data_IF_647069977749
#
_entry.id   IF_647069977749
#
_cell.length_a   1.000
_cell.length_b   1.000
_cell.length_c   1.000
_cell.angle_alpha   90.00
_cell.angle_beta   90.00
_cell.angle_gamma   90.00
#
_symmetry.space_group_name_H-M   'P 1'
#
loop_
_entity.id
_entity.type
_entity.pdbx_description
1 polymer ?
#
# COMPACT_ATOMS: atom_id res chain seq x y z
N UNK A 1 6.03 38.52 -62.15
CA UNK A 1 6.55 37.11 -61.09
C UNK A 1 5.69 36.99 -59.96
N UNK A 2 4.95 36.50 -59.97
CA UNK A 2 3.97 35.91 -58.82
C UNK A 2 4.69 35.42 -57.45
N UNK A 3 4.77 36.42 -56.60
CA UNK A 3 5.20 35.46 -55.31
C UNK A 3 3.89 34.67 -54.69
N UNK A 4 4.72 33.54 -54.63
CA UNK A 4 3.53 32.08 -54.20
C UNK A 4 3.24 32.43 -52.47
N UNK A 5 2.46 32.02 -52.06
CA UNK A 5 1.75 32.67 -50.62
C UNK A 5 1.82 31.39 -50.03
N UNK A 6 2.92 31.05 -48.99
CA UNK A 6 3.28 30.14 -48.24
C UNK A 6 2.63 29.69 -47.06
N UNK A 7 1.23 28.93 -46.88
CA UNK A 7 0.38 28.82 -45.89
C UNK A 7 1.57 28.20 -45.08
N UNK A 8 1.63 28.10 -43.98
CA UNK A 8 2.41 27.97 -42.69
C UNK A 8 1.48 26.65 -42.23
N UNK A 9 2.14 25.40 -42.05
CA UNK A 9 1.27 24.56 -41.04
C UNK A 9 1.20 24.64 -39.76
N UNK A 10 -0.29 25.09 -39.33
CA UNK A 10 -0.74 24.41 -38.10
C UNK A 10 -0.42 23.52 -37.14
N UNK A 11 0.49 24.08 -36.32
CA UNK A 11 1.06 23.33 -35.27
C UNK A 11 -0.06 23.20 -34.78
N UNK A 12 -0.74 21.47 -34.81
CA UNK A 12 -1.68 20.66 -33.69
C UNK A 12 -0.79 20.56 -32.06
N UNK A 13 -1.42 21.20 -31.63
CA UNK A 13 -0.87 21.33 -29.84
C UNK A 13 -0.78 19.97 -29.55
N UNK A 14 0.23 19.32 -29.52
CA UNK A 14 0.62 17.47 -29.15
C UNK A 14 -0.74 17.60 -27.83
N UNK A 15 -1.59 16.87 -27.77
CA UNK A 15 -2.36 16.53 -26.18
C UNK A 15 -1.82 16.06 -25.56
N UNK A 16 -1.56 16.44 -24.46
CA UNK A 16 -1.31 16.33 -23.25
C UNK A 16 -1.92 14.90 -22.75
N UNK A 17 -0.96 13.53 -22.92
CA UNK A 17 -1.99 12.04 -23.09
C UNK A 17 -2.83 11.88 -21.71
N UNK A 18 -1.81 12.37 -20.95
CA UNK A 18 -2.26 12.16 -19.52
C UNK A 18 -3.47 12.86 -18.87
N UNK A 19 -3.51 14.15 -19.81
CA UNK A 19 -5.02 15.14 -19.00
C UNK A 19 -6.26 14.35 -20.26
N UNK A 20 -6.01 13.99 -21.43
CA UNK A 20 -6.53 13.30 -22.20
C UNK A 20 -7.68 12.33 -21.65
N UNK A 21 -6.64 11.18 -20.97
CA UNK A 21 -7.38 9.86 -20.17
C UNK A 21 -7.86 10.69 -19.16
N UNK A 22 -7.21 10.83 -18.22
CA UNK A 22 -8.46 11.90 -16.91
C UNK A 22 -9.64 12.55 -17.43
N UNK A 23 -9.26 12.71 -18.42
CA UNK A 23 -10.77 14.16 -19.46
C UNK A 23 -11.70 12.47 -19.59
N UNK A 24 -11.19 11.37 -19.80
CA UNK A 24 -11.93 10.13 -20.89
C UNK A 24 -12.49 9.39 -19.43
N UNK A 25 -12.13 9.18 -18.28
CA UNK A 25 -12.50 8.97 -17.23
C UNK A 25 -13.16 9.52 -16.67
N UNK A 26 -13.17 10.92 -16.42
CA UNK A 26 -14.34 11.56 -16.17
C UNK A 26 -15.63 11.62 -16.52
N UNK A 27 -15.53 11.54 -17.80
CA UNK A 27 -16.76 11.95 -18.77
C UNK A 27 -17.44 10.00 -18.72
N UNK A 28 -16.77 9.25 -18.72
CA UNK A 28 -17.19 7.75 -18.48
C UNK A 28 -17.61 7.61 -16.77
N UNK A 29 -17.21 8.91 -16.02
CA UNK A 29 -17.55 8.46 -14.76
C UNK A 29 -18.66 9.11 -15.02
N UNK A 30 -19.01 10.19 -15.28
CA UNK A 30 -20.51 11.28 -15.09
C UNK A 30 -21.31 10.68 -16.38
N UNK A 31 -20.97 9.81 -16.77
CA UNK A 31 -21.99 8.36 -17.51
C UNK A 31 -22.49 7.79 -16.73
N UNK A 32 -21.50 7.22 -16.43
CA UNK A 32 -22.17 5.52 -15.37
C UNK A 32 -23.05 5.92 -14.45
N UNK A 33 -22.67 6.89 -13.52
CA UNK A 33 -23.35 7.72 -12.47
C UNK A 33 -24.88 8.10 -13.06
N UNK A 34 -25.07 8.95 -14.33
CA UNK A 34 -26.35 9.39 -14.72
C UNK A 34 -27.02 8.27 -15.63
N UNK A 35 -26.31 7.19 -15.53
CA UNK A 35 -27.12 6.05 -15.90
C UNK A 35 -27.18 5.93 -17.76
N UNK A 36 -26.56 6.81 -18.07
CA UNK A 36 -26.03 6.93 -19.57
C UNK A 36 -25.38 5.60 -20.64
N UNK A 37 -25.08 5.16 -21.09
CA UNK A 37 -24.12 4.74 -22.17
C UNK A 37 -22.65 5.18 -22.30
N UNK A 38 -21.59 4.42 -21.63
CA UNK A 38 -20.65 4.66 -22.20
C UNK A 38 -19.21 3.34 -22.18
N UNK A 39 -18.71 4.25 -22.66
CA UNK A 39 -17.44 2.87 -22.97
C UNK A 39 -16.67 2.76 -21.53
N UNK A 40 -16.35 1.42 -21.07
CA UNK A 40 -15.99 1.13 -20.22
C UNK A 40 -14.23 1.31 -20.19
N UNK A 41 -13.17 2.06 -19.81
CA UNK A 41 -11.77 2.13 -19.75
C UNK A 41 -11.01 1.04 -19.37
N UNK A 42 -11.18 0.34 -18.69
CA UNK A 42 -10.58 -1.15 -18.41
C UNK A 42 -11.15 -2.41 -19.98
N UNK A 43 -11.81 -2.06 -19.73
CA UNK A 43 -12.56 -3.73 -20.72
C UNK A 43 -12.20 -3.09 -22.08
N UNK A 44 -12.36 -1.87 -22.11
CA UNK A 44 -13.04 -1.17 -23.63
C UNK A 44 -14.43 -1.53 -24.38
N UNK A 45 -14.98 -2.42 -23.45
CA UNK A 45 -16.35 -2.74 -24.35
C UNK A 45 -17.37 -1.63 -23.64
N UNK A 46 -18.38 -1.15 -24.43
CA UNK A 46 -19.72 -0.71 -24.58
C UNK A 46 -20.64 -1.23 -23.46
N UNK A 47 -21.06 -0.42 -22.33
CA UNK A 47 -22.04 -0.41 -21.60
C UNK A 47 -23.03 0.47 -21.76
N UNK A 48 -24.23 0.03 -21.49
CA UNK A 48 -25.78 0.18 -22.68
C UNK A 48 -26.19 1.33 -21.04
N UNK A 49 -27.46 2.12 -21.64
CA UNK A 49 -27.55 2.70 -20.86
C UNK A 49 -28.46 2.35 -19.80
N UNK A 50 -28.35 2.85 -18.89
CA UNK A 50 -29.73 1.86 -17.72
C UNK A 50 -31.60 2.02 -17.88
N UNK A 51 -32.11 1.38 -18.35
CA UNK A 51 -32.97 1.10 -18.70
C UNK A 51 -33.93 0.37 -17.67
N UNK A 52 -35.63 0.90 -17.50
CA UNK A 52 -36.38 0.33 -16.75
C UNK A 52 -36.46 -1.17 -17.12
N UNK A 53 -36.57 -2.07 -15.98
CA UNK A 53 -36.23 -3.89 -16.32
C UNK A 53 -37.97 -3.91 -16.86
N UNK A 54 -37.78 -5.34 -16.89
CA UNK A 54 -39.53 -6.05 -17.26
C UNK A 54 -40.45 -5.92 -16.04
N UNK A 55 -41.71 -5.58 -15.78
CA UNK A 55 -42.51 -5.78 -14.98
C UNK A 55 -42.31 -7.23 -13.82
N UNK A 56 -42.68 -6.90 -12.56
CA UNK A 56 -42.68 -7.84 -11.81
C UNK A 56 -43.96 -8.92 -11.85
N UNK A 57 -44.07 -10.43 -11.92
CA UNK A 57 -45.08 -11.15 -11.81
C UNK A 57 -45.78 -11.21 -10.45
N UNK A 58 -45.45 -10.44 -9.43
CA UNK A 58 -46.16 -10.43 -7.99
C UNK A 58 -47.45 -10.17 -7.91
N UNK A 59 -47.95 -10.53 -6.80
CA UNK A 59 -49.67 -10.39 -6.47
C UNK A 59 -49.76 -9.11 -6.38
N UNK A 60 -49.06 -7.90 -6.06
CA UNK A 60 -49.11 -6.87 -5.57
C UNK A 60 -49.68 -5.65 -6.77
N UNK A 61 -48.97 -6.70 -8.18
CA UNK A 61 -49.07 -5.71 -9.18
C UNK A 61 -48.54 -4.36 -9.23
N UNK A 62 -47.61 -4.55 -9.12
CA UNK A 62 -46.36 -3.08 -8.62
C UNK A 62 -46.47 -2.39 -9.41
N UNK A 63 -45.98 -2.15 -10.57
CA UNK A 63 -46.05 -1.99 -12.40
C UNK A 63 -47.62 -1.27 -12.58
N UNK A 64 -48.47 -1.83 -12.43
CA UNK A 64 -49.36 -1.16 -12.72
C UNK A 64 -50.18 0.11 -11.06
N UNK A 65 -49.94 -0.78 -10.16
CA UNK A 65 -50.30 0.32 -8.85
C UNK A 65 -49.32 1.72 -8.91
N UNK A 66 -47.79 1.69 -9.32
CA UNK A 66 -47.17 2.81 -9.75
C UNK A 66 -47.18 3.83 -10.89
N UNK A 67 -48.19 3.26 -11.82
CA UNK A 67 -48.79 3.55 -13.31
C UNK A 67 -46.89 3.82 -14.15
N UNK A 68 -46.56 3.77 -15.13
CA UNK A 68 -45.94 4.20 -16.04
C UNK A 68 -45.42 5.45 -15.88
N UNK A 69 -46.41 6.35 -16.22
CA UNK A 69 -45.33 7.75 -15.60
C UNK A 69 -44.36 8.02 -14.29
N UNK A 70 -45.45 7.45 -13.49
CA UNK A 70 -44.61 7.68 -11.96
C UNK A 70 -43.09 6.91 -12.14
N UNK A 71 -43.11 5.55 -12.71
CA UNK A 71 -42.15 4.36 -12.89
C UNK A 71 -41.08 5.57 -14.02
N UNK A 72 -41.73 6.19 -15.04
CA UNK A 72 -40.51 6.77 -15.98
C UNK A 72 -39.86 7.99 -14.96
N UNK A 73 -40.67 8.81 -14.33
CA UNK A 73 -40.34 9.84 -13.22
C UNK A 73 -39.43 9.65 -12.44
N UNK A 74 -39.57 8.43 -11.15
CA UNK A 74 -38.85 8.00 -11.00
C UNK A 74 -37.76 7.46 -11.31
N UNK A 75 -37.19 6.68 -12.15
CA UNK A 75 -36.28 6.87 -13.02
C UNK A 75 -35.24 7.48 -13.52
N UNK A 76 -36.13 8.36 -14.10
CA UNK A 76 -35.30 9.50 -14.83
C UNK A 76 -34.57 10.11 -13.58
N UNK A 77 -35.70 10.59 -12.22
CA UNK A 77 -35.14 11.36 -11.06
C UNK A 77 -33.73 10.75 -10.47
N UNK A 78 -34.09 9.69 -10.64
CA UNK A 78 -32.62 8.73 -9.62
C UNK A 78 -32.03 8.24 -10.82
N UNK A 79 -31.64 8.30 -11.67
CA UNK A 79 -30.41 9.05 -12.75
C UNK A 79 -29.65 10.23 -12.90
N UNK A 80 -30.82 11.28 -13.56
CA UNK A 80 -30.37 12.49 -13.25
C UNK A 80 -29.59 12.72 -11.98
N UNK A 81 -29.41 12.56 -10.85
CA UNK A 81 -28.98 12.71 -9.84
C UNK A 81 -27.32 13.21 -10.12
N UNK A 82 -26.83 11.78 -10.89
CA UNK A 82 -25.98 11.86 -11.27
C UNK A 82 -24.15 11.68 -9.97
N UNK A 83 -24.91 11.42 -8.91
CA UNK A 83 -23.86 11.14 -7.77
C UNK A 83 -24.80 9.60 -7.27
N UNK A 84 -23.21 8.98 -7.08
CA UNK A 84 -23.71 7.47 -6.61
C UNK A 84 -24.33 8.19 -4.81
N UNK A 85 -23.67 8.67 -4.55
CA UNK A 85 -23.99 9.24 -2.74
C UNK A 85 -25.96 9.50 -2.97
N UNK A 86 -26.21 10.75 -3.57
CA UNK A 86 -27.62 11.01 -3.24
C UNK A 86 -28.18 9.68 -4.22
N UNK A 87 -27.76 8.81 -5.02
CA UNK A 87 -28.62 7.58 -5.35
C UNK A 87 -28.71 6.55 -3.81
N UNK A 88 -27.64 6.18 -3.15
CA UNK A 88 -26.92 5.50 -2.15
C UNK A 88 -28.26 6.00 -1.32
N UNK A 89 -28.72 7.28 -1.16
CA UNK A 89 -29.38 8.01 0.27
C UNK A 89 -30.88 8.06 -0.42
N UNK A 90 -31.40 7.78 -1.45
CA UNK A 90 -32.48 7.52 -1.90
C UNK A 90 -33.17 5.84 -1.76
N UNK A 91 -32.19 5.46 -2.31
CA UNK A 91 -32.26 3.94 -1.76
C UNK A 91 -32.49 3.64 -0.28
N UNK A 92 -31.65 4.01 0.79
CA UNK A 92 -31.66 4.00 2.20
C UNK A 92 -33.21 4.51 2.36
N UNK A 93 -33.68 5.48 1.87
CA UNK A 93 -34.85 5.89 2.12
C UNK A 93 -35.94 5.61 2.03
N UNK A 94 -35.79 4.44 0.49
CA UNK A 94 -37.12 3.91 0.40
C UNK A 94 -37.09 2.75 0.17
N UNK A 95 -36.15 1.57 1.54
CA UNK A 95 -35.92 0.41 1.74
C UNK A 95 -35.74 0.46 3.49
N UNK A 96 -36.90 -0.27 4.46
CA UNK A 96 -36.81 -0.46 5.58
C UNK A 96 -36.34 -1.81 6.26
N UNK A 97 -35.39 -1.89 6.73
CA UNK A 97 -35.23 -2.95 7.25
C UNK A 97 -35.59 -3.06 8.80
N UNK A 98 -36.50 -4.39 8.85
CA UNK A 98 -36.99 -5.20 9.95
C UNK A 98 -36.45 -6.43 10.11
N UNK A 99 -36.49 -6.33 11.25
CA UNK A 99 -35.87 -8.28 12.15
C UNK A 99 -36.99 -9.38 11.94
N UNK A 100 -36.77 -10.46 11.73
CA UNK A 100 -37.63 -11.41 10.86
C UNK A 100 -38.20 -11.94 12.48
N UNK A 101 -39.68 -11.76 12.72
CA UNK A 101 -40.32 -11.80 13.94
C UNK A 101 -40.94 -12.94 13.95
N UNK A 102 -41.08 -14.23 12.89
CA UNK A 102 -41.47 -15.48 13.28
C UNK A 102 -40.76 -15.95 12.13
N UNK A 103 -40.09 -17.55 13.48
CA UNK A 103 -39.18 -18.31 12.59
C UNK A 103 -39.58 -19.96 13.10
N UNK A 104 -40.51 -20.36 11.90
CA UNK A 104 -40.74 -21.78 12.01
C UNK A 104 -39.94 -23.03 12.08
N UNK A 105 -38.85 -22.96 11.97
CA UNK A 105 -38.34 -24.29 11.47
C UNK A 105 -36.49 -24.09 12.41
N UNK A 106 -36.29 -25.11 13.21
CA UNK A 106 -34.86 -24.99 14.48
C UNK A 106 -34.03 -24.51 13.77
N UNK A 107 -33.64 -24.49 12.45
CA UNK A 107 -32.05 -24.35 12.21
C UNK A 107 -31.47 -23.08 12.10
N UNK A 108 -30.51 -22.50 13.38
CA UNK A 108 -30.30 -21.72 13.57
C UNK A 108 -29.09 -20.63 12.85
N UNK A 109 -28.60 -21.78 11.74
CA UNK A 109 -27.33 -21.11 11.31
C UNK A 109 -27.68 -20.66 10.29
N UNK A 110 -28.61 -20.41 9.35
CA UNK A 110 -28.75 -20.40 7.89
C UNK A 110 -30.11 -18.98 8.05
N UNK A 111 -30.49 -18.63 8.98
CA UNK A 111 -31.75 -17.72 8.86
C UNK A 111 -31.23 -16.66 8.55
N UNK A 112 -32.25 -15.76 7.40
CA UNK A 112 -32.58 -14.45 7.13
C UNK A 112 -32.66 -13.57 8.66
N UNK A 113 -31.87 -12.94 9.11
CA UNK A 113 -32.07 -11.87 10.41
C UNK A 113 -32.89 -10.48 10.34
N UNK A 114 -32.84 -10.20 8.84
CA UNK A 114 -33.29 -9.14 8.26
C UNK A 114 -34.67 -9.29 7.24
N UNK A 115 -35.66 -8.91 7.33
CA UNK A 115 -36.21 -8.16 5.98
C UNK A 115 -36.40 -6.95 5.41
N UNK A 116 -36.71 -6.77 4.31
CA UNK A 116 -36.48 -5.70 3.62
C UNK A 116 -37.91 -5.39 3.05
N UNK A 117 -38.50 -4.23 3.18
CA UNK A 117 -39.52 -3.38 2.56
C UNK A 117 -39.06 -2.32 1.85
N UNK A 118 -39.72 -2.59 0.28
CA UNK A 118 -39.60 -1.62 -0.38
C UNK A 118 -40.57 -0.79 -0.88
N UNK A 119 -40.55 0.97 -0.63
CA UNK A 119 -41.49 1.75 -0.90
C UNK A 119 -41.09 2.84 -2.11
N UNK A 120 -42.01 3.07 -2.76
CA UNK A 120 -41.48 4.26 -3.70
C UNK A 120 -42.81 5.80 -3.73
N UNK A 121 -42.18 6.71 -3.77
CA UNK A 121 -43.30 7.58 -3.62
C UNK A 121 -43.92 8.36 -4.99
N UNK A 122 -45.39 7.95 -5.32
CA UNK A 122 -45.73 8.36 -6.24
C UNK A 122 -46.71 8.99 -5.63
N UNK A 123 -46.61 10.48 -6.40
CA UNK A 123 -47.30 11.76 -5.96
C UNK A 123 -46.89 12.30 -4.91
N UNK A 124 -47.81 12.18 -3.84
CA UNK A 124 -47.26 12.56 -2.02
C UNK A 124 -47.80 11.22 -1.26
N UNK A 125 -47.96 10.31 -2.08
CA UNK A 125 -48.23 8.52 -1.27
C UNK A 125 -46.97 7.86 -1.13
N UNK A 126 -46.78 7.25 -0.09
CA UNK A 126 -45.49 5.66 -0.69
C UNK A 126 -46.60 4.33 -0.61
N UNK A 127 -46.00 4.06 -2.01
CA UNK A 127 -46.59 2.83 -2.31
C UNK A 127 -45.47 1.54 -1.73
N UNK A 128 -45.59 0.56 -1.37
CA UNK A 128 -44.98 -0.69 -1.37
C UNK A 128 -45.08 -1.30 -2.36
N UNK A 129 -44.12 -1.66 -3.01
CA UNK A 129 -43.44 -2.59 -4.01
C UNK A 129 -42.54 -3.69 -3.63
N UNK A 130 -42.49 -4.63 -4.83
CA UNK A 130 -41.77 -5.74 -4.08
C UNK A 130 -40.17 -5.88 -4.46
N UNK A 131 -39.64 -6.16 -4.14
CA UNK A 131 -38.29 -6.17 -4.12
C UNK A 131 -37.77 -6.41 -5.84
N UNK A 132 -38.19 -7.26 -6.67
CA UNK A 132 -38.01 -7.11 -8.33
C UNK A 132 -38.64 -5.55 -9.13
N UNK A 133 -39.91 -5.56 -8.73
CA UNK A 133 -40.35 -4.17 -8.92
C UNK A 133 -39.30 -2.76 -8.57
N UNK A 134 -38.86 -2.75 -7.69
CA UNK A 134 -37.90 -1.88 -7.04
C UNK A 134 -36.94 -1.65 -7.48
N UNK A 135 -35.97 -3.22 -7.91
CA UNK A 135 -34.93 -2.89 -8.58
C UNK A 135 -34.65 -2.99 -10.51
N UNK A 136 -36.12 -3.61 -10.67
CA UNK A 136 -36.47 -3.22 -11.98
C UNK A 136 -36.91 -1.63 -12.44
N UNK A 137 -37.27 -0.88 -11.76
CA UNK A 137 -37.84 0.38 -11.88
C UNK A 137 -36.77 1.44 -11.91
N UNK A 138 -35.73 0.90 -11.29
CA UNK A 138 -34.58 1.65 -10.92
C UNK A 138 -33.19 1.43 -12.17
N UNK A 139 -33.64 0.07 -12.69
CA UNK A 139 -32.52 -0.41 -13.41
C UNK A 139 -31.43 -0.91 -12.66
N UNK A 140 -31.39 -1.24 -11.52
CA UNK A 140 -30.14 -1.71 -10.52
C UNK A 140 -30.09 -3.32 -10.47
N UNK A 141 -28.99 -3.43 -9.51
CA UNK A 141 -28.93 -4.48 -9.51
C UNK A 141 -29.19 -4.51 -7.82
N UNK A 142 -29.86 -6.06 -7.66
CA UNK A 142 -29.80 -6.45 -5.66
C UNK A 142 -28.46 -5.72 -5.08
N UNK A 143 -27.43 -6.64 -5.48
CA UNK A 143 -26.12 -6.22 -5.01
C UNK A 143 -26.00 -4.51 -4.54
N UNK A 144 -26.58 -3.55 -5.43
CA UNK A 144 -26.49 -2.52 -5.51
C UNK A 144 -26.92 -2.24 -4.03
N UNK A 145 -28.43 -2.20 -3.88
CA UNK A 145 -29.10 -2.13 -2.92
C UNK A 145 -28.77 -2.48 -1.56
N UNK A 146 -28.31 -4.01 -1.63
CA UNK A 146 -27.47 -4.71 -0.39
C UNK A 146 -26.45 -3.65 0.15
N UNK A 147 -25.53 -3.09 -1.17
CA UNK A 147 -24.24 -2.37 -0.58
C UNK A 147 -24.64 -0.74 -0.47
N UNK A 148 -25.70 -0.58 -0.55
CA UNK A 148 -26.16 1.13 -0.17
C UNK A 148 -27.17 0.93 1.18
N UNK A 149 -27.51 -0.29 1.67
CA UNK A 149 -28.12 -0.70 3.08
C UNK A 149 -26.78 -0.63 3.82
N UNK A 150 -25.70 -1.16 3.53
CA UNK A 150 -24.51 -1.66 4.73
C UNK A 150 -23.67 -0.26 4.31
N UNK A 151 -24.15 0.42 4.19
CA UNK A 151 -23.03 2.09 3.75
C UNK A 151 -23.81 2.92 4.75
N UNK A 152 -23.84 2.68 5.79
CA UNK A 152 -24.24 3.80 7.07
C UNK A 152 -23.34 3.33 8.55
N UNK A 153 -23.03 4.67 8.88
CA UNK A 153 -21.85 4.58 10.48
C UNK A 153 -23.01 4.20 11.37
N UNK A 154 -22.26 3.90 12.54
CA UNK A 154 -23.53 3.49 13.59
C UNK A 154 -24.03 4.18 13.79
N UNK A 155 -23.93 6.19 13.49
CA UNK A 155 -24.59 6.87 13.96
C UNK A 155 -26.21 7.18 12.91
N UNK A 156 -26.04 6.17 12.39
CA UNK A 156 -26.84 6.68 10.70
C UNK A 156 -26.52 6.88 9.73
N UNK A 157 -25.61 7.86 9.57
CA UNK A 157 -25.28 8.81 8.87
C UNK A 157 -24.35 7.77 7.52
N UNK A 158 -25.16 8.35 6.23
CA UNK A 158 -24.55 7.47 4.99
C UNK A 158 -22.98 7.93 4.97
N UNK A 159 -22.13 6.75 4.62
CA UNK A 159 -20.58 6.83 4.44
C UNK A 159 -20.25 7.28 2.81
N UNK A 160 -19.74 8.73 3.29
CA UNK A 160 -19.67 9.17 1.29
C UNK A 160 -18.78 8.02 0.45
N UNK A 161 -18.92 8.17 -0.87
CA UNK A 161 -17.71 7.57 -1.56
C UNK A 161 -16.58 7.77 -1.51
N UNK A 162 -15.59 7.08 -1.29
CA UNK A 162 -14.11 7.45 -1.23
C UNK A 162 -13.34 6.79 -2.16
N UNK A 163 -14.03 6.12 -3.33
CA UNK A 163 -13.16 5.92 -4.53
C UNK A 163 -12.51 6.71 -5.69
N UNK A 164 -11.45 6.48 -5.59
CA UNK A 164 -10.29 7.76 -6.74
C UNK A 164 -9.91 8.67 -4.95
N UNK A 165 -10.39 8.67 -4.05
CA UNK A 165 -10.20 9.34 -3.06
C UNK A 165 -8.27 8.75 -2.27
N UNK A 166 -7.54 8.93 -2.65
CA UNK A 166 -6.18 8.15 -2.48
C UNK A 166 -6.05 8.75 -0.82
N UNK A 167 -6.54 8.49 0.36
CA UNK A 167 -6.16 9.54 1.70
C UNK A 167 -4.79 9.62 1.53
N UNK A 168 -4.58 10.66 1.98
CA UNK A 168 -2.39 10.88 2.04
C UNK A 168 -1.87 10.31 2.97
N UNK A 169 -0.99 9.07 2.64
CA UNK A 169 -0.76 8.22 3.59
C UNK A 169 0.66 8.85 3.67
N UNK A 170 0.86 9.50 5.06
CA UNK A 170 1.95 9.96 5.76
C UNK A 170 2.94 8.92 5.14
N UNK A 171 3.90 9.93 4.40
CA UNK A 171 5.36 9.42 3.49
C UNK A 171 6.10 8.57 4.73
N UNK A 172 6.93 7.95 5.00
CA UNK A 172 7.54 7.54 5.74
C UNK A 172 8.50 8.68 6.13
N UNK A 173 9.19 8.88 7.93
CA UNK A 173 10.03 10.12 7.81
C UNK A 173 10.98 9.27 7.40
N UNK A 174 11.97 10.26 6.79
CA UNK A 174 13.26 9.79 6.28
C UNK A 174 14.46 9.51 7.69
N UNK A 175 14.04 9.37 8.87
CA UNK A 175 14.92 9.30 10.30
C UNK A 175 14.20 7.56 10.16
N UNK A 176 13.00 7.32 9.96
CA UNK A 176 12.75 5.67 9.82
C UNK A 176 13.45 5.03 8.61
N UNK A 177 13.60 5.93 6.98
CA UNK A 177 14.30 5.33 6.11
C UNK A 177 15.02 5.38 6.42
N UNK A 178 16.29 5.92 7.04
CA UNK A 178 17.60 5.81 7.78
C UNK A 178 18.33 5.12 8.60
N UNK A 179 17.37 4.68 9.46
CA UNK A 179 17.66 3.68 10.29
C UNK A 179 17.54 2.29 9.68
N UNK A 180 16.44 2.28 8.74
CA UNK A 180 16.14 0.63 7.50
C UNK A 180 17.38 0.94 6.72
N UNK A 181 17.75 2.03 6.60
CA UNK A 181 18.92 2.14 5.57
C UNK A 181 20.54 1.02 6.51
N UNK A 182 20.55 1.50 7.79
CA UNK A 182 21.77 1.71 8.54
C UNK A 182 21.65 0.36 9.13
N UNK A 183 20.35 -0.49 9.10
CA UNK A 183 20.23 -1.73 9.77
C UNK A 183 20.64 -2.85 8.04
N UNK A 184 20.04 -2.38 7.21
CA UNK A 184 20.76 -3.30 6.04
C UNK A 184 22.18 -3.01 6.02
N UNK A 185 22.87 -1.73 6.01
CA UNK A 185 24.22 -2.14 5.80
C UNK A 185 25.18 -2.73 6.75
N UNK A 186 24.48 -2.77 8.12
CA UNK A 186 24.70 -3.93 9.32
C UNK A 186 24.99 -5.11 8.86
N UNK A 187 24.43 -5.66 8.03
CA UNK A 187 24.79 -7.11 7.51
C UNK A 187 25.81 -7.19 6.98
N UNK A 188 26.86 -8.60 7.55
CA UNK A 188 28.10 -9.07 7.31
C UNK A 188 27.85 -9.49 5.63
N UNK A 189 28.63 -9.15 5.01
CA UNK A 189 28.55 -9.70 3.20
C UNK A 189 29.60 -10.11 3.31
N UNK A 190 29.91 -10.80 1.79
CA UNK A 190 31.47 -11.06 1.29
C UNK A 190 31.05 -11.09 -0.11
N UNK A 191 32.22 -11.25 -0.62
CA UNK A 191 32.86 -10.85 -2.06
C UNK A 191 32.70 -12.26 -2.40
N UNK A 192 32.57 -12.80 -3.95
CA UNK A 192 32.53 -13.75 -4.55
C UNK A 192 34.14 -14.00 -5.19
N UNK A 193 34.86 -14.67 -4.75
CA UNK A 193 36.33 -14.92 -4.75
C UNK A 193 36.20 -15.25 -6.27
N UNK A 194 35.35 -15.53 -6.84
CA UNK A 194 35.44 -16.63 -8.09
C UNK A 194 35.17 -15.60 -9.26
N UNK A 195 33.83 -14.47 -9.50
CA UNK A 195 33.57 -13.76 -9.48
C UNK A 195 33.73 -12.54 -10.22
N UNK A 196 34.54 -11.68 -8.84
CA UNK A 196 35.04 -10.36 -8.47
C UNK A 196 35.88 -10.16 -9.88
N UNK A 197 36.39 -10.74 -10.75
CA UNK A 197 36.41 -10.31 -12.14
C UNK A 197 35.66 -10.39 -13.13
N UNK A 198 34.06 -10.21 -13.03
CA UNK A 198 33.50 -10.23 -13.29
C UNK A 198 31.97 -8.92 -12.89
N UNK A 199 31.99 -8.98 -11.32
CA UNK A 199 31.08 -7.94 -10.88
C UNK A 199 31.91 -8.18 -9.29
N UNK A 200 32.65 -6.95 -9.51
CA UNK A 200 33.19 -6.73 -8.30
C UNK A 200 33.00 -6.05 -7.38
N UNK A 201 31.43 -5.57 -7.71
CA UNK A 201 30.65 -4.62 -6.73
C UNK A 201 29.71 -5.45 -5.90
N UNK A 202 29.38 -6.98 -6.01
CA UNK A 202 28.28 -7.20 -5.82
C UNK A 202 28.56 -7.90 -4.44
N UNK A 203 27.99 -7.99 -3.38
CA UNK A 203 27.64 -8.31 -2.19
C UNK A 203 26.58 -9.47 -1.73
N UNK A 204 27.57 -10.46 -1.19
CA UNK A 204 26.15 -11.86 -1.05
C UNK A 204 26.11 -11.61 0.36
N UNK A 205 25.59 -11.77 1.65
CA UNK A 205 25.20 -11.92 2.20
C UNK A 205 25.68 -12.91 3.14
N UNK A 206 25.84 -12.87 4.22
CA UNK A 206 26.68 -14.44 4.74
C UNK A 206 25.44 -15.12 5.28
N UNK A 207 26.02 -16.33 5.24
CA UNK A 207 24.17 -17.54 4.61
C UNK A 207 23.73 -17.58 6.15
N UNK A 208 24.01 -17.10 7.38
CA UNK A 208 22.85 -16.86 8.11
C UNK A 208 21.40 -16.30 8.05
N UNK A 209 21.40 -15.26 6.42
CA UNK A 209 20.19 -14.66 6.41
C UNK A 209 19.55 -15.23 5.07
N UNK A 210 18.70 -15.99 5.32
CA UNK A 210 17.44 -16.56 4.48
C UNK A 210 16.76 -16.50 3.68
N UNK A 211 16.34 -15.17 4.22
CA UNK A 211 15.37 -14.48 3.18
C UNK A 211 15.23 -12.74 3.49
N UNK A 212 14.76 -11.74 2.82
CA UNK A 212 14.48 -10.37 2.84
C UNK A 212 13.18 -10.05 3.90
N UNK A 213 12.36 -11.30 4.32
CA UNK A 213 11.24 -11.35 5.06
C UNK A 213 12.52 -11.91 6.68
N UNK A 214 13.16 -12.70 6.31
CA UNK A 214 14.09 -13.02 7.69
C UNK A 214 14.49 -11.70 8.00
N UNK A 215 15.11 -10.37 7.13
CA UNK A 215 16.14 -9.24 6.96
C UNK A 215 15.14 -8.31 7.57
N UNK A 216 13.86 -8.28 7.44
CA UNK A 216 12.67 -7.39 8.38
C UNK A 216 12.59 -8.05 10.08
N UNK A 217 12.73 -9.26 10.01
CA UNK A 217 12.00 -9.97 11.14
C UNK A 217 13.41 -9.56 12.36
N UNK A 218 14.73 -9.68 11.68
CA UNK A 218 15.75 -9.22 12.43
C UNK A 218 16.05 -7.38 12.57
N UNK A 219 15.26 -6.62 11.73
CA UNK A 219 15.18 -5.56 11.75
C UNK A 219 14.49 -5.08 12.67
N UNK A 220 13.33 -5.67 12.94
CA UNK A 220 12.34 -5.65 14.06
C UNK A 220 12.88 -5.43 15.44
N UNK A 221 13.64 -6.69 15.64
CA UNK A 221 14.48 -6.97 16.28
C UNK A 221 15.75 -6.01 17.22
N UNK A 222 16.53 -5.49 16.24
CA UNK A 222 17.54 -4.59 16.31
C UNK A 222 16.73 -3.22 16.33
N UNK A 223 15.84 -2.79 16.21
CA UNK A 223 14.79 -1.83 16.34
C UNK A 223 14.18 -1.75 17.91
N UNK A 224 13.64 -2.94 18.10
CA UNK A 224 13.39 -3.14 19.60
C UNK A 224 13.99 -2.49 20.66
N UNK A 225 15.64 -3.61 20.42
CA UNK A 225 16.97 -3.61 21.03
C UNK A 225 17.17 -2.00 21.31
N UNK A 226 17.68 -1.38 20.23
CA UNK A 226 18.69 -0.10 20.05
C UNK A 226 17.51 1.21 19.71
N UNK A 227 16.29 0.71 19.43
CA UNK A 227 15.57 2.17 18.89
C UNK A 227 14.25 1.79 19.83
N UNK A 228 14.37 1.15 20.99
CA UNK A 228 12.55 1.09 21.70
C UNK A 228 11.43 2.20 21.34
N UNK A 229 11.78 3.90 21.03
CA UNK A 229 10.41 4.64 20.81
C UNK A 229 10.68 4.57 19.39
N UNK A 230 10.64 3.97 18.55
CA UNK A 230 10.83 4.11 16.96
C UNK A 230 10.04 2.46 16.38
N UNK A 231 9.05 3.37 15.68
CA UNK A 231 8.09 2.27 15.38
C UNK A 231 8.45 1.78 13.71
N UNK A 232 8.32 0.47 13.62
CA UNK A 232 9.45 -0.18 12.36
C UNK A 232 8.26 0.35 11.62
N UNK A 233 9.02 0.52 9.97
CA UNK A 233 8.63 0.46 8.79
C UNK A 233 7.83 -0.57 8.28
N UNK A 234 7.16 -1.14 7.21
CA UNK A 234 6.66 -1.79 6.42
C UNK A 234 7.18 -2.76 5.73
N UNK A 235 6.99 -4.37 6.41
CA UNK A 235 8.04 -4.72 5.40
C UNK A 235 8.19 -4.17 3.82
N UNK A 236 6.95 -4.00 3.35
CA UNK A 236 6.93 -4.11 2.33
C UNK A 236 7.92 -2.95 1.87
N UNK A 237 7.76 -1.46 2.51
CA UNK A 237 9.01 -0.44 2.39
C UNK A 237 10.26 -1.09 2.99
N UNK A 238 10.64 -1.71 3.57
CA UNK A 238 11.65 -2.24 3.73
C UNK A 238 12.47 -3.27 2.67
N UNK A 239 11.41 -3.94 2.14
CA UNK A 239 12.21 -4.42 1.09
C UNK A 239 12.47 -3.99 -0.31
N UNK A 240 11.42 -3.02 -0.45
CA UNK A 240 11.27 -2.25 -1.42
C UNK A 240 13.07 -1.34 -1.86
N UNK A 241 13.16 -1.08 -0.07
CA UNK A 241 14.30 0.11 0.33
C UNK A 241 15.42 -1.04 -0.36
N UNK A 242 15.66 -2.43 -0.27
CA UNK A 242 16.46 -3.06 -0.30
C UNK A 242 16.74 -3.50 -1.77
N UNK A 243 15.56 -3.25 -2.26
CA UNK A 243 15.60 -3.17 -4.03
C UNK A 243 16.17 -2.22 -4.70
N UNK A 244 15.81 -0.97 -3.90
CA UNK A 244 15.88 0.02 -4.81
C UNK A 244 17.41 0.84 -4.42
N UNK A 245 17.99 0.56 -2.94
CA UNK A 245 18.91 1.43 -2.81
C UNK A 245 20.62 0.75 -2.35
N UNK A 246 19.79 -0.73 -2.61
CA UNK A 246 20.97 -2.08 -2.33
C UNK A 246 21.13 -2.82 -3.39
N UNK A 247 20.89 -2.83 -4.67
CA UNK A 247 21.00 -3.42 -5.64
C UNK A 247 22.21 -4.67 -6.08
N UNK A 248 23.20 -4.61 -5.56
CA UNK A 248 24.25 -5.17 -5.59
C UNK A 248 24.45 -6.10 -4.09
N UNK A 249 23.51 -6.00 -3.50
CA UNK A 249 23.03 -6.85 -2.21
C UNK A 249 22.19 -8.20 -2.78
N UNK A 250 22.65 -9.34 -2.50
CA UNK A 250 22.51 -10.44 -2.70
C UNK A 250 22.35 -11.08 -1.30
N UNK A 251 21.39 -12.42 -1.54
CA UNK A 251 21.09 -12.88 -0.14
C UNK A 251 22.01 -14.09 -0.16
N UNK A 252 21.99 -15.14 -1.60
CA UNK A 252 22.95 -16.18 -1.70
C UNK A 252 24.01 -16.08 -2.94
N UNK A 253 24.84 -16.75 -2.56
CA UNK A 253 26.49 -16.83 -3.63
C UNK A 253 25.36 -18.04 -4.82
N UNK A 254 25.82 -17.36 -5.95
CA UNK A 254 25.65 -18.62 -6.78
C UNK A 254 26.60 -19.72 -6.48
N UNK A 255 26.01 -21.26 -6.63
CA UNK A 255 26.78 -22.34 -6.67
C UNK A 255 27.82 -22.19 -7.56
N UNK A 256 29.52 -21.65 -7.85
CA UNK A 256 30.14 -21.79 -8.70
C UNK A 256 30.24 -23.30 -8.94
N UNK A 257 30.30 -23.82 -10.03
CA UNK A 257 31.20 -24.86 -10.21
C UNK A 257 32.69 -24.91 -9.67
N UNK A 258 32.83 -26.23 -8.83
CA UNK A 258 34.25 -26.00 -8.02
C UNK A 258 35.13 -26.34 -9.23
N UNK A 259 36.45 -25.66 -8.89
CA UNK A 259 37.17 -25.53 -9.80
C UNK A 259 37.96 -27.25 -9.95
N UNK A 260 37.90 -27.86 -11.13
CA UNK A 260 39.09 -29.40 -11.11
C UNK A 260 40.14 -29.39 -10.09
N UNK A 261 40.78 -28.44 -9.65
CA UNK A 261 42.08 -28.61 -9.24
C UNK A 261 41.30 -28.51 -7.16
N UNK A 262 40.37 -27.61 -6.80
CA UNK A 262 39.63 -27.92 -5.53
C UNK A 262 38.88 -29.15 -5.72
N UNK A 263 38.14 -29.51 -6.70
CA UNK A 263 37.43 -30.87 -6.41
C UNK A 263 39.08 -32.38 -5.98
N UNK A 264 39.87 -31.86 -7.25
CA UNK A 264 40.58 -33.35 -7.24
C UNK A 264 41.65 -33.03 -5.78
N UNK A 265 42.10 -32.13 -5.19
CA UNK A 265 42.72 -31.87 -3.65
C UNK A 265 41.81 -32.35 -2.74
N UNK A 266 40.23 -32.24 -2.84
CA UNK A 266 39.01 -32.73 -1.92
C UNK A 266 38.97 -33.91 -1.77
N UNK A 267 39.20 -34.45 -3.17
CA UNK A 267 39.04 -36.30 -3.01
C UNK A 267 40.33 -36.43 -2.63
N UNK A 268 41.49 -35.94 -2.71
CA UNK A 268 42.45 -36.29 -2.33
C UNK A 268 43.11 -36.20 -0.53
N UNK A 269 42.43 -35.27 -0.22
CA UNK A 269 42.15 -35.00 1.51
C UNK A 269 41.29 -36.06 2.26
N UNK A 270 39.95 -36.23 1.17
CA UNK A 270 39.31 -37.91 1.92
C UNK A 270 39.45 -38.93 1.50
N UNK A 271 40.43 -39.49 0.87
CA UNK A 271 41.05 -40.37 0.90
C UNK A 271 42.82 -40.69 1.34
N UNK A 272 42.89 -39.51 2.55
CA UNK A 272 43.90 -39.60 3.67
C UNK A 272 45.41 -39.50 2.61
N UNK A 273 45.18 -39.09 1.49
CA UNK A 273 46.78 -39.50 0.83
C UNK A 273 47.38 -37.91 1.62
N UNK A 274 48.67 -38.59 1.84
CA UNK A 274 49.72 -37.73 2.85
C UNK A 274 50.28 -36.58 1.23
N UNK A 275 49.67 -35.62 1.00
CA UNK A 275 50.38 -34.74 -0.17
C UNK A 275 51.75 -34.38 0.21
N UNK A 276 52.85 -34.86 -0.23
CA UNK A 276 54.33 -34.61 -0.21
C UNK A 276 53.94 -32.60 -0.67
N UNK A 277 54.58 -31.89 0.47
CA UNK A 277 54.84 -30.72 -0.12
C UNK A 277 56.16 -30.41 -0.47
N UNK A 278 55.97 -30.13 -1.91
CA UNK A 278 57.22 -29.86 -2.53
C UNK A 278 57.92 -28.45 -2.13
N UNK A 279 58.78 -28.46 -1.74
CA UNK A 279 59.01 -26.70 -1.27
C UNK A 279 59.09 -25.74 -2.53
N UNK A 280 58.45 -24.47 -2.54
CA UNK A 280 58.32 -23.67 -3.09
C UNK A 280 56.77 -22.69 -3.39
N UNK A 281 56.55 -21.79 -2.25
CA UNK A 281 55.80 -21.07 -2.56
C UNK A 281 54.66 -20.90 -1.34
N UNK A 282 55.03 -19.98 -0.49
CA UNK A 282 54.36 -19.43 0.52
C UNK A 282 52.82 -18.65 0.24
N UNK A 283 51.52 -19.17 0.94
CA UNK A 283 51.21 -19.03 1.39
C UNK A 283 50.28 -19.45 2.63
N UNK A 284 50.25 -18.27 3.77
CA UNK A 284 50.27 -18.71 4.83
C UNK A 284 48.50 -19.08 5.23
N UNK A 285 48.08 -19.99 5.27
CA UNK A 285 46.96 -20.80 6.26
C UNK A 285 47.52 -21.14 7.19
N UNK A 286 47.06 -19.80 8.40
CA UNK A 286 46.51 -20.92 9.55
C UNK A 286 45.03 -21.13 9.91
N UNK A 287 45.16 -22.40 9.67
CA UNK A 287 43.64 -23.41 10.26
C UNK A 287 44.39 -23.39 11.71
N UNK A 288 42.36 -22.71 12.00
CA UNK A 288 42.45 -23.40 13.88
C UNK A 288 41.30 -24.37 13.68
N UNK A 289 40.90 -25.64 13.21
CA UNK A 289 39.99 -26.37 13.48
C UNK A 289 39.57 -25.90 14.83
N UNK A 290 38.20 -25.85 14.85
CA UNK A 290 37.77 -26.88 16.42
C UNK A 290 35.91 -27.57 16.02
N UNK A 291 35.90 -28.83 16.17
CA UNK A 291 34.47 -29.33 15.76
C UNK A 291 34.04 -29.30 16.87
N UNK A 292 32.35 -29.84 16.76
CA UNK A 292 31.41 -30.13 17.32
C UNK A 292 31.39 -28.93 18.68
N UNK A 293 30.34 -28.72 18.80
CA UNK A 293 29.06 -28.17 19.72
C UNK A 293 27.58 -28.42 19.54
N UNK A 294 26.57 -28.54 20.38
CA UNK A 294 25.29 -29.42 20.01
C UNK A 294 24.69 -27.93 20.00
N UNK A 295 23.58 -28.43 19.65
CA UNK A 295 22.11 -27.10 19.03
C UNK A 295 21.53 -26.23 20.11
N UNK A 296 22.03 -26.23 20.90
CA UNK A 296 21.74 -25.49 22.27
C UNK A 296 22.27 -23.88 22.82
N UNK A 297 23.36 -23.52 21.92
CA UNK A 297 24.02 -22.25 22.84
C UNK A 297 24.23 -21.04 21.54
N UNK A 298 22.65 -20.99 21.14
CA UNK A 298 22.89 -19.72 20.01
C UNK A 298 21.93 -18.44 20.47
N UNK A 299 22.54 -18.17 22.15
CA UNK A 299 21.89 -17.18 22.85
C UNK A 299 23.23 -16.66 23.79
N UNK A 300 24.71 -16.32 23.31
CA UNK A 300 25.67 -15.69 23.89
C UNK A 300 26.43 -14.92 23.32
N UNK A 301 27.29 -15.58 22.06
CA UNK A 301 27.97 -15.32 21.79
C UNK A 301 28.38 -13.80 20.26
N UNK A 302 27.16 -13.52 20.21
CA UNK A 302 26.69 -12.10 19.30
C UNK A 302 26.38 -10.99 19.94
N UNK A 303 26.82 -10.74 21.73
CA UNK A 303 26.91 -9.46 22.40
C UNK A 303 28.18 -9.61 22.69
N UNK A 304 29.14 -10.25 22.53
CA UNK A 304 30.42 -9.95 23.15
C UNK A 304 31.39 -9.23 21.92
N UNK A 305 31.23 -9.63 20.91
CA UNK A 305 31.87 -8.98 19.57
C UNK A 305 31.95 -7.79 19.66
N UNK A 306 30.30 -7.86 19.60
CA UNK A 306 29.91 -5.98 19.14
C UNK A 306 29.78 -5.03 20.70
N UNK A 307 30.29 -5.58 21.65
CA UNK A 307 31.26 -4.33 22.50
C UNK A 307 32.35 -3.56 22.25
N UNK A 308 33.43 -4.83 21.51
CA UNK A 308 34.66 -4.89 21.56
C UNK A 308 35.42 -3.70 20.07
N UNK A 309 34.24 -3.69 19.48
CA UNK A 309 34.13 -3.14 17.80
C UNK A 309 34.09 -1.94 18.69
N UNK A 310 33.15 -1.40 19.23
CA UNK A 310 32.88 -0.16 19.79
C UNK A 310 33.56 0.85 20.41
N UNK A 311 34.37 0.43 21.27
CA UNK A 311 35.26 0.63 22.12
C UNK A 311 36.89 0.83 21.02
N UNK A 312 36.81 0.40 19.98
CA UNK A 312 38.10 0.51 19.33
C UNK A 312 37.39 1.85 18.11
N UNK A 313 36.28 1.98 17.99
CA UNK A 313 35.94 3.11 17.45
C UNK A 313 35.51 5.04 17.95
N UNK A 314 35.36 4.66 18.87
CA UNK A 314 35.37 6.22 20.08
C UNK A 314 36.92 6.42 20.22
N UNK A 315 37.96 5.53 20.18
CA UNK A 315 39.32 5.82 20.80
C UNK A 315 39.99 6.76 19.57
N UNK A 316 39.46 6.50 18.03
CA UNK A 316 40.21 7.26 17.01
C UNK A 316 39.69 8.55 16.38
N UNK A 317 38.62 9.06 17.50
CA UNK A 317 37.91 10.35 17.30
C UNK A 317 38.34 11.63 18.09
N UNK A 318 39.17 11.12 18.53
CA UNK A 318 39.97 12.75 20.01
C UNK A 318 41.91 12.39 20.02
N UNK A 319 42.26 13.30 18.89
CA UNK A 319 43.09 14.11 19.45
C UNK A 319 43.32 15.31 18.84
N UNK A 320 42.87 16.58 19.61
CA UNK A 320 43.30 17.97 19.27
C UNK A 320 44.09 18.42 19.94
N UNK A 321 45.84 19.12 19.64
CA UNK A 321 46.21 19.37 20.24
C UNK A 321 46.34 20.94 21.02
N UNK A 322 46.13 21.61 22.65
CA UNK A 322 45.96 22.12 23.02
C UNK A 322 45.78 23.69 22.98
N UNK A 323 45.19 24.39 23.69
CA UNK A 323 44.89 25.79 23.84
C UNK A 323 45.41 26.83 23.55
N UNK A 324 45.20 28.05 23.31
CA UNK A 324 45.27 29.13 23.62
C UNK A 324 43.79 30.15 24.05
N UNK A 325 44.25 30.95 25.34
CA UNK A 325 43.55 31.14 25.96
C UNK A 325 42.98 32.89 25.49
N UNK A 326 42.36 33.08 25.33
CA UNK A 326 42.20 34.71 25.76
C UNK A 326 40.83 34.95 25.86
N UNK A 327 40.40 35.37 27.08
CA UNK A 327 39.12 35.94 27.59
C UNK A 327 38.80 37.69 27.48
N UNK A 328 37.86 37.85 27.62
CA UNK A 328 36.96 39.15 27.60
C UNK A 328 35.93 39.50 26.58
N UNK A 329 34.99 39.79 26.56
CA UNK A 329 33.96 40.45 27.64
C UNK A 329 32.60 40.68 26.85
N UNK A 330 31.43 39.91 27.43
CA UNK A 330 29.92 40.50 28.13
C UNK A 330 29.55 41.77 26.92
N UNK A 331 28.26 41.30 26.81
CA UNK A 331 27.04 42.47 26.80
C UNK A 331 25.70 41.51 26.32
N UNK A 332 24.68 41.54 27.36
CA UNK A 332 23.46 41.49 27.23
C UNK A 332 22.99 42.40 26.28
N UNK A 333 21.76 41.97 25.22
CA UNK A 333 20.71 42.53 24.80
C UNK A 333 19.38 41.68 24.46
N UNK A 334 18.02 42.32 25.62
CA UNK A 334 16.95 41.57 25.59
C UNK A 334 15.26 42.16 24.79
N UNK A 335 15.21 40.99 24.96
CA UNK A 335 13.63 41.48 23.85
C UNK A 335 13.65 41.66 22.53
N UNK A 336 11.79 41.52 22.31
CA UNK A 336 10.99 40.74 23.02
C UNK A 336 9.81 40.16 21.61
N UNK A 337 8.57 39.56 22.36
CA UNK A 337 8.09 38.73 22.20
C UNK A 337 6.60 39.84 21.28
N UNK A 338 6.37 39.29 20.20
CA UNK A 338 5.72 39.80 19.62
C UNK A 338 3.94 38.87 19.76
N UNK A 339 2.76 39.20 20.89
CA UNK A 339 1.18 38.80 21.07
C UNK A 339 0.62 38.86 19.73
N UNK A 340 0.35 37.87 19.07
CA UNK A 340 -1.56 38.42 18.55
C UNK A 340 -2.52 37.99 19.11
N UNK A 341 -3.38 38.97 19.23
CA UNK A 341 -4.47 38.68 19.79
C UNK A 341 -5.82 37.82 19.40
N UNK A 342 -6.73 37.22 20.08
CA UNK A 342 -7.54 36.54 19.52
C UNK A 342 -8.94 38.08 19.82
N UNK A 343 -10.05 37.85 19.08
CA UNK A 343 -10.79 38.55 20.00
C UNK A 343 -12.25 37.64 19.87
N UNK A 344 -12.75 37.91 21.18
CA UNK A 344 -14.18 37.06 21.49
C UNK A 344 -14.86 38.04 21.90
N UNK A 345 -16.30 38.56 21.11
CA UNK A 345 -17.81 39.27 22.16
C UNK A 345 -18.92 39.12 21.17
N UNK A 346 -19.61 38.50 21.03
CA UNK A 346 -20.77 38.65 21.97
C UNK A 346 -21.61 39.99 22.08
N UNK A 347 -23.05 40.14 22.23
CA UNK A 347 -23.47 40.86 22.17
C UNK A 347 -24.28 41.79 20.87
N UNK A 348 -25.34 41.69 20.53
CA UNK A 348 -26.89 41.31 21.07
C UNK A 348 -27.35 42.91 20.98
N UNK A 349 -28.36 43.33 19.98
CA UNK A 349 -29.63 43.53 20.92
C UNK A 349 -30.72 43.43 19.11
#
# INVERSE_FOLDING_TARGET
MQAANQQKPSHKRKINIVNWQRYQRSMAKKACNSGKQYVSQFTGKTVPAKKIGNPCTCMKRCFATVGEESITAIHTKFWESGDNNIQTAFIQKHVIEKPVVRIYTGDELRKRKIMREYWLKVSDNLVEVCKEAFVSILGISLSRVDKAMNKVRASGVLIPDMRGRTMYYPQVSQDKLQLAKDHIDSFPTVTSHYSNSISPTVRYLKVSVKSRAHMYRLYQKWLHTYHPSTEPITQHCYEDLITSEFPNLKLSKPRSDTLKKCDRLNIQLKDGVKVKAEPGEIFSHEDKEDSSVNEETVVCQHVQMVKEEIEIKEEQRFFQPEEIIVKDEIEIFEEPMIHSKIPSRIGGQ
#
